data_IF_995951736664
#
_entry.id   IF_995951736664
#
_cell.length_a   1.000
_cell.length_b   1.000
_cell.length_c   1.000
_cell.angle_alpha   90.00
_cell.angle_beta   90.00
_cell.angle_gamma   90.00
#
_symmetry.space_group_name_H-M   'P 1'
#
loop_
_entity.id
_entity.type
_entity.pdbx_description
1 polymer ?
#
# COMPACT_ATOMS: atom_id res chain seq x y z
N UNK A 1 -12.48 -60.57 22.25
CA UNK A 1 -13.14 -59.36 20.65
C UNK A 1 -12.96 -58.44 21.58
N UNK A 2 -11.89 -56.95 22.02
CA UNK A 2 -12.08 -56.18 22.82
C UNK A 2 -12.84 -55.00 21.22
N UNK A 3 -13.70 -54.37 21.58
CA UNK A 3 -14.37 -53.19 20.42
C UNK A 3 -13.76 -51.99 21.15
N UNK A 4 -12.83 -51.17 20.66
CA UNK A 4 -12.46 -49.86 20.59
C UNK A 4 -13.39 -49.06 20.51
N UNK A 5 -14.04 -48.21 21.17
CA UNK A 5 -14.91 -47.03 21.25
C UNK A 5 -14.49 -46.35 20.18
N UNK A 6 -15.65 -45.98 19.32
CA UNK A 6 -15.19 -44.52 18.99
C UNK A 6 -15.03 -43.21 19.03
N UNK A 7 -13.67 -42.98 18.41
CA UNK A 7 -13.25 -41.34 19.11
C UNK A 7 -14.13 -40.63 18.77
N UNK A 8 -14.31 -39.79 20.29
CA UNK A 8 -15.62 -39.15 19.82
C UNK A 8 -14.51 -37.76 19.14
N UNK A 9 -16.30 -37.34 18.36
CA UNK A 9 -16.00 -35.86 17.12
C UNK A 9 -15.02 -34.77 17.65
N UNK A 10 -15.22 -34.56 19.01
CA UNK A 10 -14.30 -33.60 19.29
C UNK A 10 -12.76 -33.51 19.21
N UNK A 11 -12.55 -34.73 18.77
CA UNK A 11 -10.68 -35.05 18.66
C UNK A 11 -10.43 -35.06 17.35
N UNK A 12 -11.29 -34.85 16.16
CA UNK A 12 -11.13 -34.38 14.95
C UNK A 12 -11.47 -33.08 14.51
N UNK A 13 -11.92 -32.72 15.03
CA UNK A 13 -11.99 -30.74 15.14
C UNK A 13 -10.96 -30.24 15.78
N UNK A 14 -10.12 -30.84 16.72
CA UNK A 14 -9.07 -30.37 17.98
C UNK A 14 -8.20 -30.40 16.54
N UNK A 15 -7.48 -31.62 16.28
CA UNK A 15 -6.45 -31.71 15.19
C UNK A 15 -6.67 -30.84 13.93
N UNK A 16 -8.19 -30.95 13.47
CA UNK A 16 -8.13 -29.80 12.12
C UNK A 16 -7.62 -28.35 12.47
N UNK A 17 -8.10 -28.05 13.71
CA UNK A 17 -7.55 -26.69 14.14
C UNK A 17 -6.41 -26.17 14.57
N UNK A 18 -5.57 -27.28 14.81
CA UNK A 18 -4.28 -27.08 15.37
C UNK A 18 -3.29 -27.44 13.71
N UNK A 19 -3.98 -27.98 12.55
CA UNK A 19 -3.23 -28.00 11.70
C UNK A 19 -3.54 -26.77 10.65
N UNK A 20 -4.81 -25.96 11.04
CA UNK A 20 -5.02 -24.66 10.29
C UNK A 20 -3.52 -23.44 10.78
N UNK A 21 -3.71 -23.97 12.70
CA UNK A 21 -2.73 -23.10 12.66
C UNK A 21 -1.28 -23.17 12.39
N UNK A 22 -0.96 -24.47 12.35
CA UNK A 22 0.59 -24.88 11.63
C UNK A 22 0.64 -24.48 10.26
N UNK A 23 -0.97 -23.97 9.34
CA UNK A 23 -0.75 -24.08 8.26
C UNK A 23 -0.18 -22.06 8.03
N UNK A 24 -0.98 -21.73 9.11
CA UNK A 24 -0.97 -20.78 9.25
C UNK A 24 0.67 -19.85 9.82
N UNK A 25 1.06 -20.21 10.56
CA UNK A 25 2.73 -20.57 10.88
C UNK A 25 3.29 -20.76 10.15
N UNK A 26 3.23 -21.80 9.05
CA UNK A 26 4.38 -21.74 8.03
C UNK A 26 4.08 -20.77 7.05
N UNK A 27 2.90 -20.51 6.32
CA UNK A 27 2.72 -18.99 5.82
C UNK A 27 3.32 -18.07 6.42
N UNK A 28 2.98 -17.65 7.50
CA UNK A 28 3.64 -16.39 7.76
C UNK A 28 5.38 -16.62 8.58
N UNK A 29 5.68 -17.58 8.25
CA UNK A 29 7.16 -17.72 7.94
C UNK A 29 7.83 -18.19 6.42
N UNK A 30 6.98 -17.96 5.42
CA UNK A 30 7.48 -18.90 4.33
C UNK A 30 7.40 -17.26 2.81
N UNK A 31 6.47 -16.15 3.39
CA UNK A 31 6.42 -15.42 2.47
C UNK A 31 7.04 -13.97 3.02
N UNK A 32 7.33 -13.19 2.35
CA UNK A 32 8.00 -11.94 3.12
C UNK A 32 7.44 -10.34 2.48
N UNK A 33 6.00 -11.25 1.09
CA UNK A 33 5.22 -10.45 0.56
C UNK A 33 3.86 -10.18 1.43
N UNK A 34 3.67 -9.07 1.89
CA UNK A 34 2.41 -8.74 2.95
C UNK A 34 1.17 -9.25 2.35
N UNK A 35 0.99 -8.96 1.11
CA UNK A 35 0.07 -9.42 0.28
C UNK A 35 -0.99 -11.08 0.40
N UNK A 36 0.43 -11.61 0.12
CA UNK A 36 0.34 -13.14 0.25
C UNK A 36 -0.02 -14.02 1.66
N UNK A 37 0.92 -13.49 2.48
CA UNK A 37 0.48 -13.44 3.94
C UNK A 37 -0.73 -13.27 4.00
N UNK A 38 -1.64 -12.42 3.65
CA UNK A 38 -2.66 -12.06 3.90
C UNK A 38 -3.67 -12.35 3.06
N UNK A 39 -3.80 -12.90 1.98
CA UNK A 39 -4.60 -13.77 1.07
C UNK A 39 -4.56 -15.00 2.08
N UNK A 40 -3.11 -15.61 2.49
CA UNK A 40 -2.84 -17.33 2.54
C UNK A 40 -4.25 -17.10 4.20
N UNK A 41 -3.65 -16.03 4.55
CA UNK A 41 -4.64 -16.01 6.26
C UNK A 41 -6.01 -15.90 5.66
N UNK A 42 -6.64 -15.48 5.05
CA UNK A 42 -8.07 -14.96 4.48
C UNK A 42 -8.54 -16.62 3.92
N UNK A 43 -7.91 -16.98 3.46
CA UNK A 43 -8.38 -18.64 2.90
C UNK A 43 -8.36 -19.42 4.27
N UNK A 44 -7.40 -19.78 4.62
CA UNK A 44 -7.11 -20.42 6.13
C UNK A 44 -8.23 -20.44 6.72
N UNK A 45 -8.79 -19.05 7.05
CA UNK A 45 -10.07 -18.51 7.84
C UNK A 45 -11.57 -19.59 7.54
N UNK A 46 -11.45 -18.60 5.83
CA UNK A 46 -12.82 -19.91 4.98
C UNK A 46 -12.43 -20.64 5.15
N UNK A 47 -11.20 -21.90 5.40
CA UNK A 47 -11.52 -23.45 5.25
C UNK A 47 -11.98 -23.61 6.41
N UNK A 48 -11.34 -23.24 7.46
CA UNK A 48 -11.39 -23.78 8.85
C UNK A 48 -12.88 -23.73 9.98
N UNK A 49 -13.36 -22.55 9.34
CA UNK A 49 -14.44 -22.31 9.76
C UNK A 49 -16.09 -22.36 9.09
N UNK A 50 -16.85 -23.41 9.77
CA UNK A 50 -17.60 -23.87 8.49
C UNK A 50 -18.78 -23.05 8.26
N UNK A 51 -19.06 -22.77 7.38
CA UNK A 51 -20.11 -22.05 5.94
C UNK A 51 -19.91 -20.83 6.51
N UNK A 52 -18.10 -20.01 6.59
CA UNK A 52 -17.43 -18.57 6.55
C UNK A 52 -17.88 -19.09 4.73
N UNK A 53 -18.12 -17.98 3.94
CA UNK A 53 -18.54 -17.81 2.70
C UNK A 53 -16.99 -16.72 2.04
N UNK A 54 -16.81 -15.83 2.75
CA UNK A 54 -15.49 -14.62 3.07
C UNK A 54 -15.07 -13.92 4.13
N UNK A 55 -14.17 -14.09 3.92
CA UNK A 55 -13.39 -13.21 4.65
C UNK A 55 -12.42 -12.38 4.30
N UNK A 56 -12.42 -10.90 4.29
CA UNK A 56 -11.84 -10.05 4.16
C UNK A 56 -10.93 -9.57 5.37
N UNK A 57 -9.60 -9.14 5.42
CA UNK A 57 -8.98 -8.89 6.03
C UNK A 57 -8.43 -7.11 6.19
N UNK A 58 -8.75 -6.17 6.82
CA UNK A 58 -8.71 -4.67 6.70
C UNK A 58 -7.64 -4.10 7.89
N UNK A 59 -6.53 -3.08 7.05
CA UNK A 59 -5.64 -2.32 7.79
C UNK A 59 -6.48 -1.25 8.34
N UNK A 60 -6.12 -1.01 9.60
CA UNK A 60 -6.42 0.49 10.30
C UNK A 60 -5.29 1.17 9.91
N UNK A 61 -5.55 2.56 9.75
CA UNK A 61 -5.00 3.73 9.71
C UNK A 61 -5.42 4.98 10.75
N UNK A 62 -5.46 4.63 12.02
CA UNK A 62 -5.71 5.98 12.68
C UNK A 62 -5.77 7.50 12.45
N UNK A 63 -5.09 7.55 11.91
CA UNK A 63 -4.47 9.17 12.20
C UNK A 63 -5.53 9.52 10.61
N UNK A 64 -6.09 9.14 9.42
CA UNK A 64 -7.35 9.15 8.86
C UNK A 64 -8.58 8.41 9.35
N UNK A 65 -8.80 8.03 10.44
CA UNK A 65 -9.85 6.90 10.82
C UNK A 65 -10.50 6.06 9.68
N UNK A 66 -9.56 5.34 8.89
CA UNK A 66 -10.42 4.33 7.53
C UNK A 66 -9.61 2.98 8.00
N UNK A 67 -10.44 1.96 7.28
CA UNK A 67 -9.97 0.82 7.15
C UNK A 67 -9.72 0.62 5.28
N UNK A 68 -8.66 0.16 5.24
CA UNK A 68 -8.09 -0.66 4.12
C UNK A 68 -7.86 -1.87 3.62
N UNK A 69 -8.70 -2.34 2.82
CA UNK A 69 -8.81 -3.79 1.98
C UNK A 69 -7.46 -4.77 2.02
N UNK A 70 -6.66 -5.31 2.88
CA UNK A 70 -5.61 -5.82 2.81
C UNK A 70 -5.62 -6.92 1.69
N UNK A 71 -6.86 -7.84 2.01
CA UNK A 71 -7.26 -9.15 1.26
C UNK A 71 -8.68 -9.75 1.16
N UNK A 72 -9.09 -9.62 0.46
CA UNK A 72 -10.68 -10.29 0.06
C UNK A 72 -10.10 -11.82 -0.28
N UNK A 73 -11.00 -12.73 0.73
CA UNK A 73 -11.01 -14.37 0.15
C UNK A 73 -12.36 -15.00 -0.24
N UNK A 74 -13.02 -15.33 -1.35
CA UNK A 74 -14.36 -15.70 -1.19
C UNK A 74 -13.73 -17.42 -1.68
N UNK A 75 -15.15 -18.18 -1.00
CA UNK A 75 -15.06 -19.51 -0.98
C UNK A 75 -15.39 -20.02 -2.49
N UNK A 76 -14.77 -20.68 -3.02
CA UNK A 76 -14.84 -21.33 -4.47
C UNK A 76 -14.74 -19.81 -5.43
N UNK A 77 -14.04 -19.02 -5.53
CA UNK A 77 -13.78 -18.27 -5.93
C UNK A 77 -12.85 -17.23 -6.04
N UNK A 78 -11.73 -17.81 -4.89
CA UNK A 78 -10.59 -17.20 -4.00
C UNK A 78 -10.08 -15.86 -4.20
N UNK A 79 -8.89 -15.49 -3.97
CA UNK A 79 -8.73 -14.11 -3.45
C UNK A 79 -9.25 -12.98 -4.53
N UNK A 80 -9.65 -11.86 -4.39
CA UNK A 80 -10.63 -10.59 -5.18
C UNK A 80 -8.98 -9.75 -5.22
N UNK A 81 -8.90 -9.79 -6.41
CA UNK A 81 -7.87 -8.57 -6.74
C UNK A 81 -8.37 -6.95 -6.89
N UNK A 82 -9.76 -7.20 -7.15
CA UNK A 82 -10.35 -5.77 -7.54
C UNK A 82 -10.44 -4.94 -6.20
N UNK A 83 -10.91 -5.89 -5.38
CA UNK A 83 -11.30 -5.38 -3.57
C UNK A 83 -10.03 -4.54 -3.32
N UNK A 84 -8.89 -5.10 -3.26
CA UNK A 84 -7.84 -4.94 -2.61
C UNK A 84 -6.96 -3.50 -2.88
N UNK A 85 -7.47 -2.72 -1.83
CA UNK A 85 -6.69 -1.51 -1.09
C UNK A 85 -8.04 -0.24 -1.56
N UNK A 86 -9.53 -1.05 -1.56
CA UNK A 86 -10.57 -0.07 -0.96
C UNK A 86 -10.63 0.40 0.18
N UNK A 87 -11.19 1.78 0.31
CA UNK A 87 -11.29 2.43 1.84
C UNK A 87 -12.60 2.42 2.11
N UNK A 88 -12.72 2.12 3.27
CA UNK A 88 -13.54 2.67 4.39
C UNK A 88 -13.69 3.42 5.32
N UNK A 89 -14.75 4.57 5.33
CA UNK A 89 -14.50 5.42 5.95
C UNK A 89 -15.30 4.96 7.76
N UNK A 90 -14.83 5.05 8.57
CA UNK A 90 -15.28 4.42 9.95
C UNK A 90 -16.10 5.74 10.44
N UNK A 91 -16.63 6.33 10.01
CA UNK A 91 -17.90 7.24 10.43
C UNK A 91 -18.69 6.32 10.07
N UNK A 92 -19.03 5.58 9.13
CA UNK A 92 -20.05 5.17 8.18
C UNK A 92 -20.52 3.58 9.00
N UNK A 93 -19.41 2.92 9.76
CA UNK A 93 -19.41 1.82 10.75
C UNK A 93 -18.90 2.17 11.97
N UNK A 94 -19.56 2.49 12.77
CA UNK A 94 -19.46 3.22 14.01
C UNK A 94 -18.96 2.31 15.34
N UNK A 95 -19.53 0.70 15.08
CA UNK A 95 -19.65 -0.11 15.80
C UNK A 95 -18.40 -0.78 15.36
N UNK A 96 -17.83 -1.10 13.95
CA UNK A 96 -15.80 -1.16 13.91
C UNK A 96 -15.34 -0.36 14.41
N UNK A 97 -15.44 0.67 14.63
CA UNK A 97 -14.44 2.05 14.85
C UNK A 97 -14.42 1.64 16.53
N UNK A 98 -15.77 1.76 17.36
CA UNK A 98 -15.64 0.91 18.59
C UNK A 98 -14.68 -0.05 19.12
N UNK A 99 -14.93 -1.54 18.19
CA UNK A 99 -14.37 -2.20 18.48
C UNK A 99 -12.91 -2.06 18.49
N UNK A 100 -12.29 -1.69 17.11
CA UNK A 100 -11.15 -0.94 17.00
C UNK A 100 -10.31 -0.21 17.93
N UNK A 101 -10.95 0.90 18.36
CA UNK A 101 -10.55 1.38 19.60
C UNK A 101 -10.47 0.79 20.73
N UNK A 102 -11.37 -0.42 21.40
CA UNK A 102 -11.31 -1.28 22.35
C UNK A 102 -10.17 -1.97 22.55
N UNK A 103 -9.94 -2.20 21.35
CA UNK A 103 -8.35 -3.84 20.71
C UNK A 103 -9.23 -4.54 21.66
N UNK A 104 -10.23 -4.95 22.19
CA UNK A 104 -10.97 -6.15 22.78
C UNK A 104 -12.65 -6.59 21.90
N UNK A 105 -12.53 -7.96 22.29
CA UNK A 105 -14.05 -8.14 22.09
C UNK A 105 -14.21 -8.90 20.46
N UNK A 106 -15.71 -8.65 19.93
CA UNK A 106 -16.00 -9.17 18.62
C UNK A 106 -16.78 -8.53 18.49
N UNK A 107 -17.64 -7.88 17.24
CA UNK A 107 -18.72 -7.65 16.53
C UNK A 107 -19.74 -8.72 16.38
N UNK A 108 -20.65 -9.08 16.11
CA UNK A 108 -21.74 -9.89 15.30
C UNK A 108 -22.83 -8.93 15.10
N UNK A 109 -23.08 -9.31 13.37
CA UNK A 109 -24.79 -8.56 12.82
C UNK A 109 -24.72 -9.45 11.93
N UNK A 110 -26.15 -9.53 11.97
CA UNK A 110 -27.14 -10.40 11.28
C UNK A 110 -28.06 -9.62 10.64
N UNK A 111 -28.61 -9.44 9.25
CA UNK A 111 -29.75 -9.35 8.64
C UNK A 111 -31.28 -8.95 9.56
N UNK A 112 -31.31 -9.67 10.36
CA UNK A 112 -32.14 -10.33 10.99
C UNK A 112 -32.23 -9.44 12.12
N UNK A 113 -31.37 -8.83 12.69
CA UNK A 113 -30.90 -8.13 13.57
C UNK A 113 -31.99 -7.16 14.41
N UNK A 114 -33.33 -6.93 15.38
CA UNK A 114 -33.83 -5.52 14.91
C UNK A 114 -32.71 -4.44 15.70
N UNK A 115 -33.19 -3.30 14.87
CA UNK A 115 -31.97 -2.09 15.54
C UNK A 115 -31.21 -2.06 14.50
N UNK A 116 -31.06 -2.49 13.10
CA UNK A 116 -29.65 -2.98 12.45
C UNK A 116 -29.92 -1.30 11.80
N UNK A 117 -29.10 -0.28 11.31
CA UNK A 117 -28.71 0.30 10.77
C UNK A 117 -29.37 0.52 9.31
N UNK A 118 -30.27 1.08 8.47
CA UNK A 118 -30.66 1.06 7.09
C UNK A 118 -29.30 1.22 6.01
N UNK A 119 -28.41 1.78 6.67
CA UNK A 119 -27.06 1.86 5.95
C UNK A 119 -26.45 0.42 6.10
N UNK A 120 -26.26 -0.51 7.20
CA UNK A 120 -25.69 -1.62 7.31
C UNK A 120 -26.44 -2.77 6.50
N UNK A 121 -27.73 -2.86 6.85
CA UNK A 121 -28.66 -3.40 5.95
C UNK A 121 -28.22 -3.24 4.83
N UNK A 122 -28.47 -1.96 3.33
CA UNK A 122 -28.35 -2.31 2.51
C UNK A 122 -26.99 -2.66 1.86
N UNK A 123 -25.98 -2.60 2.48
CA UNK A 123 -24.13 -2.87 2.59
C UNK A 123 -24.47 -4.54 2.42
N UNK A 124 -25.09 -5.36 3.70
CA UNK A 124 -25.85 -6.71 3.41
C UNK A 124 -26.09 -7.54 2.03
N UNK A 125 -26.97 -6.66 2.15
CA UNK A 125 -28.17 -7.01 0.67
C UNK A 125 -27.07 -6.91 -0.41
N UNK A 126 -26.34 -5.55 -0.40
CA UNK A 126 -25.10 -5.34 -1.56
C UNK A 126 -24.11 -6.44 -1.81
N UNK A 127 -23.69 -7.18 -0.92
CA UNK A 127 -22.66 -7.94 -0.34
C UNK A 127 -23.11 -9.51 -0.58
N UNK A 128 -24.39 -9.29 -0.38
CA UNK A 128 -25.12 -11.05 0.13
C UNK A 128 -24.90 -11.53 0.95
N UNK A 129 -24.25 -10.64 2.38
CA UNK A 129 -24.27 -11.10 3.49
C UNK A 129 -25.44 -11.54 4.54
N UNK A 130 -25.78 -12.53 4.94
CA UNK A 130 -26.31 -13.01 6.12
C UNK A 130 -25.67 -13.00 7.55
N UNK A 131 -24.99 -12.68 7.30
CA UNK A 131 -24.55 -12.53 8.84
C UNK A 131 -22.60 -12.28 9.03
N UNK A 132 -22.57 -11.42 9.62
CA UNK A 132 -20.90 -11.59 9.78
C UNK A 132 -20.58 -11.08 10.87
N UNK A 133 -18.93 -11.69 11.51
CA UNK A 133 -18.36 -11.27 12.31
C UNK A 133 -17.27 -10.59 12.17
N UNK A 134 -16.32 -9.65 13.21
CA UNK A 134 -15.79 -8.60 12.80
C UNK A 134 -14.73 -9.04 14.24
N UNK A 135 -13.71 -8.86 13.92
CA UNK A 135 -12.39 -9.47 14.95
C UNK A 135 -11.50 -8.58 14.77
N UNK A 136 -10.90 -7.71 16.04
CA UNK A 136 -9.59 -6.84 16.10
C UNK A 136 -8.49 -7.09 16.03
N UNK A 137 -7.31 -6.96 15.01
CA UNK A 137 -5.91 -7.53 15.17
C UNK A 137 -5.61 -6.49 16.38
N UNK A 138 -4.90 -7.26 17.14
CA UNK A 138 -4.65 -6.50 18.21
C UNK A 138 -3.13 -7.24 18.29
N UNK A 139 -2.15 -6.64 18.99
CA UNK A 139 -0.48 -6.49 19.29
C UNK A 139 -0.71 -5.69 20.52
N UNK A 140 0.29 -5.83 20.88
CA UNK A 140 0.59 -4.90 22.51
C UNK A 140 -0.60 -4.13 22.87
N UNK A 141 -2.02 -4.66 22.85
CA UNK A 141 -2.86 -3.91 23.60
C UNK A 141 -3.60 -2.84 22.86
N UNK A 142 -3.61 -2.88 21.39
CA UNK A 142 -3.30 -1.99 20.09
C UNK A 142 -3.94 -2.70 18.94
N UNK A 143 -5.02 -2.00 18.17
CA UNK A 143 -5.66 -2.42 16.90
C UNK A 143 -5.01 -1.85 16.00
N UNK A 144 -4.15 -2.99 15.17
CA UNK A 144 -3.64 -2.23 13.88
C UNK A 144 -4.55 -3.14 12.55
N UNK A 145 -5.35 -3.62 12.84
CA UNK A 145 -6.54 -3.68 11.80
C UNK A 145 -8.01 -4.71 12.04
N UNK A 146 -8.59 -5.19 11.13
CA UNK A 146 -9.74 -5.58 11.26
C UNK A 146 -10.02 -6.93 10.54
N UNK A 147 -10.02 -8.32 11.10
CA UNK A 147 -10.97 -9.43 10.24
C UNK A 147 -11.97 -9.19 10.11
N UNK A 148 -13.21 -9.30 9.26
CA UNK A 148 -14.34 -9.75 9.10
C UNK A 148 -14.56 -11.09 8.28
N UNK A 149 -15.72 -11.80 8.80
CA UNK A 149 -15.84 -13.34 8.04
C UNK A 149 -17.55 -12.92 7.85
N UNK A 150 -17.70 -13.52 6.53
CA UNK A 150 -19.23 -13.38 6.13
C UNK A 150 -20.01 -15.10 6.01
N UNK A 151 -21.09 -14.66 6.33
CA UNK A 151 -21.70 -16.35 5.70
C UNK A 151 -22.99 -15.46 4.85
N UNK A 152 -22.90 -16.11 3.85
CA UNK A 152 -24.03 -15.74 2.59
C UNK A 152 -25.08 -16.73 2.63
N UNK A 153 -25.16 -18.28 3.40
CA UNK A 153 -26.40 -18.77 3.58
C UNK A 153 -27.55 -18.63 4.48
N UNK A 154 -27.19 -18.34 5.75
CA UNK A 154 -27.90 -18.36 6.67
C UNK A 154 -27.25 -17.20 7.77
N UNK A 155 -28.53 -16.46 8.43
CA UNK A 155 -28.11 -15.85 9.19
C UNK A 155 -28.05 -15.91 10.57
N UNK A 156 -26.98 -17.17 10.66
CA UNK A 156 -26.39 -17.89 11.76
C UNK A 156 -25.88 -17.34 13.16
N UNK A 157 -26.16 -17.71 14.38
CA UNK A 157 -25.53 -17.74 15.31
C UNK A 157 -24.08 -17.98 15.14
N UNK A 158 -23.02 -17.30 15.65
CA UNK A 158 -21.83 -17.64 15.60
C UNK A 158 -21.53 -18.47 17.02
N UNK A 159 -21.16 -20.12 17.16
CA UNK A 159 -20.58 -20.42 18.54
C UNK A 159 -19.79 -20.29 19.05
N UNK A 160 -19.09 -20.30 20.62
CA UNK A 160 -18.28 -19.43 21.32
C UNK A 160 -17.32 -19.62 20.77
N UNK A 161 -16.67 -21.16 20.59
CA UNK A 161 -15.66 -22.28 20.41
C UNK A 161 -15.00 -21.37 18.84
N UNK A 162 -15.99 -21.21 18.09
CA UNK A 162 -15.76 -20.73 16.49
C UNK A 162 -15.27 -19.23 16.37
N UNK A 163 -15.62 -18.59 17.47
CA UNK A 163 -14.93 -16.92 17.91
C UNK A 163 -13.96 -17.19 18.58
N UNK A 164 -13.40 -18.04 19.15
CA UNK A 164 -12.16 -18.08 20.19
C UNK A 164 -11.43 -19.16 19.08
N UNK A 165 -11.60 -19.82 18.45
CA UNK A 165 -10.67 -20.31 17.82
C UNK A 165 -10.39 -19.08 16.32
N UNK A 166 -11.62 -18.01 15.95
CA UNK A 166 -10.98 -16.92 15.14
C UNK A 166 -10.18 -15.59 16.00
N UNK A 167 -10.23 -15.81 16.90
CA UNK A 167 -9.15 -14.99 17.57
C UNK A 167 -8.67 -15.56 17.92
N UNK A 168 -7.99 -16.97 18.15
CA UNK A 168 -6.17 -17.45 18.02
C UNK A 168 -5.80 -17.08 16.72
N UNK A 169 -6.20 -17.44 15.70
CA UNK A 169 -5.75 -16.88 14.21
C UNK A 169 -5.67 -15.01 13.85
N UNK A 170 -6.93 -14.85 14.90
CA UNK A 170 -6.49 -13.31 14.40
C UNK A 170 -5.36 -12.57 15.26
N UNK A 171 -5.07 -13.28 16.35
CA UNK A 171 -3.86 -12.78 17.12
C UNK A 171 -2.25 -13.02 16.60
N UNK A 172 -2.34 -14.07 15.58
CA UNK A 172 -1.24 -14.34 14.44
C UNK A 172 -0.91 -13.76 13.39
N UNK A 173 -2.42 -13.71 13.19
CA UNK A 173 -2.59 -12.26 11.43
C UNK A 173 -2.18 -10.82 12.40
N UNK A 174 -2.34 -10.59 13.16
CA UNK A 174 -2.12 -9.26 13.51
C UNK A 174 -0.49 -8.56 13.98
N UNK A 175 0.50 -10.50 14.61
CA UNK A 175 1.47 -9.92 14.79
C UNK A 175 2.17 -9.90 13.32
N UNK A 176 1.41 -10.75 11.98
CA UNK A 176 2.04 -10.51 11.32
C UNK A 176 2.03 -9.46 10.17
N UNK A 177 0.82 -8.58 10.54
CA UNK A 177 0.10 -7.09 9.61
C UNK A 177 1.75 -6.38 10.69
N UNK A 178 1.69 -6.15 11.80
CA UNK A 178 2.48 -5.75 12.78
C UNK A 178 4.16 -6.07 12.14
N UNK A 179 4.70 -6.93 11.88
CA UNK A 179 5.81 -7.23 11.65
C UNK A 179 6.14 -6.59 9.85
N UNK A 180 4.76 -6.64 9.01
CA UNK A 180 5.25 -6.63 7.84
C UNK A 180 5.47 -4.95 7.47
N UNK A 181 4.22 -4.25 8.49
CA UNK A 181 4.60 -2.57 8.92
C UNK A 181 5.84 -2.06 9.21
N UNK A 182 6.34 -2.56 10.12
CA UNK A 182 8.03 -2.38 10.96
C UNK A 182 9.19 -2.65 9.34
N UNK A 183 8.70 -3.06 8.87
CA UNK A 183 9.65 -4.15 7.51
C UNK A 183 9.44 -2.93 6.66
N UNK A 184 8.36 -2.45 5.92
CA UNK A 184 7.48 -1.36 5.65
C UNK A 184 8.12 -0.14 6.03
N UNK A 185 7.96 0.35 7.50
CA UNK A 185 8.98 1.09 7.99
C UNK A 185 10.22 1.11 7.87
N UNK A 186 10.81 0.46 8.39
CA UNK A 186 11.93 0.39 8.07
C UNK A 186 12.94 0.46 6.75
N UNK A 187 11.72 0.35 5.72
CA UNK A 187 12.49 -0.23 3.97
C UNK A 187 12.56 1.52 3.93
N UNK A 188 11.18 1.89 4.24
CA UNK A 188 10.79 3.38 3.80
C UNK A 188 12.05 4.22 4.11
N UNK A 189 12.67 4.23 5.50
CA UNK A 189 13.71 4.68 5.97
C UNK A 189 14.97 4.85 4.68
N UNK A 190 15.24 2.99 4.48
CA UNK A 190 16.20 3.18 3.43
C UNK A 190 16.19 3.83 2.05
N UNK A 191 14.71 3.72 1.52
CA UNK A 191 14.28 4.12 0.42
C UNK A 191 14.66 5.38 0.23
N UNK A 192 14.08 6.56 0.85
CA UNK A 192 15.09 7.90 0.93
C UNK A 192 16.27 8.33 1.38
N UNK A 193 16.90 9.43 -0.06
CA UNK A 193 18.17 9.62 0.44
C UNK A 193 17.96 10.56 1.91
N UNK A 194 19.09 10.38 2.30
CA UNK A 194 19.57 10.55 3.97
C UNK A 194 19.78 12.43 3.64
N UNK A 195 19.91 13.06 2.61
CA UNK A 195 20.14 14.25 2.65
C UNK A 195 19.19 14.76 2.48
N UNK A 196 18.18 14.81 1.54
CA UNK A 196 16.85 14.97 1.13
C UNK A 196 15.97 14.85 1.13
N UNK A 197 15.26 13.51 1.63
CA UNK A 197 14.14 12.90 1.73
C UNK A 197 13.00 12.51 1.27
N UNK A 198 13.61 12.99 -0.46
CA UNK A 198 12.89 11.88 -1.42
C UNK A 198 13.64 10.95 -1.29
N UNK A 199 12.81 9.69 -2.93
CA UNK A 199 13.03 8.58 -3.01
C UNK A 199 14.67 8.77 -3.37
N UNK A 200 15.63 7.67 -2.79
CA UNK A 200 16.72 7.44 -3.51
C UNK A 200 16.78 6.99 -4.72
N UNK A 201 17.71 6.41 -5.50
CA UNK A 201 17.98 5.76 -6.89
C UNK A 201 17.21 4.88 -6.71
N UNK A 202 17.66 3.88 -6.17
CA UNK A 202 16.95 2.11 -5.84
C UNK A 202 15.28 2.51 -5.91
N UNK A 203 14.51 2.58 -4.76
CA UNK A 203 13.87 3.10 -4.54
C UNK A 203 12.38 4.01 -5.55
N UNK A 204 13.35 4.97 -6.23
CA UNK A 204 12.92 5.36 -7.82
C UNK A 204 12.59 4.69 -8.80
N UNK A 205 13.65 4.02 -8.97
CA UNK A 205 13.45 2.66 -10.07
C UNK A 205 12.54 1.61 -9.35
N UNK A 206 12.30 1.16 -8.39
CA UNK A 206 10.90 0.19 -8.17
C UNK A 206 9.63 0.88 -8.25
N UNK A 207 9.77 1.73 -7.61
CA UNK A 207 8.24 2.89 -7.42
C UNK A 207 7.76 3.27 -9.51
N UNK A 208 8.97 3.58 -9.68
CA UNK A 208 8.41 3.75 -11.60
C UNK A 208 8.05 2.46 -12.09
N UNK A 209 8.64 1.53 -11.71
CA UNK A 209 8.13 0.08 -12.69
C UNK A 209 6.87 -0.39 -12.12
N UNK A 210 6.41 0.34 -10.63
CA UNK A 210 5.14 -0.04 -10.40
C UNK A 210 4.17 0.91 -11.02
N UNK A 211 4.56 1.85 -11.20
CA UNK A 211 3.27 2.94 -11.75
C UNK A 211 3.17 2.61 -13.39
N UNK A 212 4.45 2.06 -13.76
CA UNK A 212 3.87 2.05 -15.41
C UNK A 212 2.87 0.94 -15.32
N UNK A 213 3.50 -0.55 -14.00
CA UNK A 213 2.46 -1.44 -14.18
C UNK A 213 1.43 -1.13 -13.97
N UNK A 214 0.74 -0.07 -13.06
CA UNK A 214 -0.43 0.08 -13.15
C UNK A 214 -1.38 0.85 -13.92
N UNK A 215 -0.60 1.76 -14.52
CA UNK A 215 -0.52 2.41 -15.76
C UNK A 215 -0.79 1.75 -16.90
N UNK A 216 -0.41 0.58 -16.92
CA UNK A 216 -1.21 -0.66 -17.73
C UNK A 216 -2.56 -1.25 -17.35
N UNK A 217 -2.67 -1.34 -16.43
CA UNK A 217 -4.21 -1.85 -15.80
C UNK A 217 -5.01 -0.81 -16.35
N UNK A 218 -4.59 0.84 -15.52
CA UNK A 218 -6.38 1.54 -15.39
C UNK A 218 -5.84 2.23 -16.97
N UNK A 219 -5.37 1.69 -17.69
CA UNK A 219 -5.36 2.65 -19.36
C UNK A 219 -4.93 3.91 -19.39
N UNK A 220 -3.85 4.51 -18.16
CA UNK A 220 -2.95 5.50 -17.99
C UNK A 220 -1.89 5.80 -18.58
N UNK A 221 -1.22 6.94 -18.34
CA UNK A 221 -0.39 7.14 -18.84
C UNK A 221 1.14 7.69 -17.44
N UNK A 222 2.12 7.59 -17.99
CA UNK A 222 3.23 8.06 -17.05
C UNK A 222 4.22 8.46 -17.74
N UNK A 223 4.70 9.92 -16.87
CA UNK A 223 6.08 10.44 -17.63
C UNK A 223 7.20 10.13 -16.63
N UNK A 224 8.26 10.50 -16.90
CA UNK A 224 9.34 10.60 -16.28
C UNK A 224 10.02 12.44 -16.44
N UNK A 225 10.66 12.74 -14.89
CA UNK A 225 11.25 14.33 -15.62
C UNK A 225 12.24 13.91 -14.44
N UNK A 226 13.46 14.00 -15.68
CA UNK A 226 15.10 13.96 -15.19
C UNK A 226 15.35 15.56 -14.64
N UNK A 227 16.17 15.94 -13.63
CA UNK A 227 16.65 17.84 -13.20
C UNK A 227 17.97 17.18 -12.74
N UNK A 228 19.25 17.67 -13.69
CA UNK A 228 20.43 17.68 -13.49
C UNK A 228 20.69 19.48 -12.91
N UNK A 229 21.37 19.71 -12.01
CA UNK A 229 21.73 21.18 -11.49
C UNK A 229 23.02 21.58 -12.07
N UNK A 230 22.34 22.67 -12.93
CA UNK A 230 23.65 23.52 -13.60
C UNK A 230 25.49 23.75 -13.11
N UNK A 231 26.02 23.67 -13.09
CA UNK A 231 27.50 24.11 -12.50
C UNK A 231 27.18 23.86 -11.00
N UNK A 232 26.66 22.83 -10.81
CA UNK A 232 26.68 22.14 -9.01
C UNK A 232 28.43 21.66 -8.80
N UNK A 233 28.93 21.43 -9.34
CA UNK A 233 30.35 21.30 -8.95
C UNK A 233 31.01 22.57 -8.51
N UNK A 234 31.16 23.29 -9.61
CA UNK A 234 31.75 25.10 -9.15
C UNK A 234 30.91 25.55 -8.01
N UNK A 235 29.41 25.13 -7.50
CA UNK A 235 29.50 25.69 -6.15
C UNK A 235 30.43 24.88 -5.14
N UNK A 236 30.36 23.76 -5.21
CA UNK A 236 30.73 23.19 -4.23
C UNK A 236 32.45 23.21 -4.00
N UNK A 237 32.89 23.60 -5.10
CA UNK A 237 34.14 23.91 -5.38
C UNK A 237 35.02 25.29 -4.34
N UNK A 238 33.83 26.13 -4.51
CA UNK A 238 33.29 28.09 -4.33
C UNK A 238 33.20 27.68 -2.76
N UNK A 239 32.07 26.63 -2.56
CA UNK A 239 31.49 27.54 -1.09
C UNK A 239 31.65 26.48 -0.13
N UNK A 240 32.37 24.71 -0.58
CA UNK A 240 32.28 24.00 0.31
C UNK A 240 30.86 23.00 0.05
N UNK A 241 30.90 21.35 0.45
CA UNK A 241 30.41 20.59 0.49
C UNK A 241 29.17 21.06 1.47
N UNK A 242 29.45 21.64 2.51
CA UNK A 242 28.14 22.16 3.17
C UNK A 242 27.25 22.84 2.81
N UNK A 243 27.92 24.11 2.13
CA UNK A 243 26.94 24.55 0.95
C UNK A 243 26.06 24.12 -0.04
N UNK A 244 26.97 23.07 -0.76
CA UNK A 244 26.18 22.07 -1.89
C UNK A 244 25.53 21.16 -1.33
N UNK A 245 25.37 20.71 0.21
CA UNK A 245 24.35 19.84 0.99
C UNK A 245 23.12 20.41 1.08
N UNK A 246 23.23 21.94 1.65
CA UNK A 246 21.86 22.90 1.88
C UNK A 246 21.54 23.33 0.83
N UNK A 247 22.12 23.13 -0.65
CA UNK A 247 21.15 23.64 -1.92
C UNK A 247 20.83 22.65 -2.33
N UNK A 248 21.09 21.40 -2.15
CA UNK A 248 20.69 20.13 -2.17
C UNK A 248 19.31 19.86 -1.93
N UNK A 249 18.85 20.35 -0.47
CA UNK A 249 18.23 20.38 0.64
C UNK A 249 16.71 21.35 0.02
N UNK A 250 17.61 21.90 -0.57
CA UNK A 250 16.67 23.43 -1.01
C UNK A 250 16.33 23.50 -2.60
N UNK A 251 17.25 22.30 -3.21
CA UNK A 251 16.44 21.99 -4.16
C UNK A 251 15.20 20.83 -4.54
N UNK A 252 15.05 19.66 -3.25
CA UNK A 252 14.81 18.87 -3.18
C UNK A 252 13.06 19.23 -2.65
N UNK A 253 13.40 20.47 -1.83
CA UNK A 253 11.92 21.13 -1.38
C UNK A 253 11.32 22.39 -2.56
N UNK A 254 12.27 22.65 -3.09
CA UNK A 254 11.70 23.20 -4.44
C UNK A 254 10.76 22.25 -5.20
N UNK A 255 11.35 21.34 -5.99
CA UNK A 255 11.10 19.85 -6.42
C UNK A 255 9.75 20.04 -5.77
N UNK A 256 9.45 19.05 -4.45
CA UNK A 256 8.05 19.27 -3.79
C UNK A 256 7.23 19.88 -3.69
N UNK A 257 7.26 21.33 -3.70
CA UNK A 257 6.75 22.33 -3.39
C UNK A 257 6.03 22.55 -4.85
N UNK A 258 6.17 21.97 -6.38
CA UNK A 258 5.87 21.87 -7.36
C UNK A 258 5.24 20.26 -7.92
N UNK A 259 5.27 19.44 -7.38
CA UNK A 259 4.97 18.34 -7.39
C UNK A 259 3.48 18.55 -7.09
N UNK A 260 2.07 17.77 -7.60
CA UNK A 260 1.29 17.15 -7.12
C UNK A 260 1.23 16.29 -5.65
N UNK A 261 0.58 15.72 -4.97
CA UNK A 261 0.36 14.88 -3.66
C UNK A 261 0.84 13.50 -3.88
N UNK A 262 0.68 13.25 -5.84
CA UNK A 262 0.65 11.88 -6.64
C UNK A 262 2.27 12.15 -7.29
N UNK A 263 2.82 12.89 -7.25
CA UNK A 263 3.82 12.71 -7.99
C UNK A 263 4.80 12.61 -7.02
N UNK A 264 5.82 12.08 -7.66
CA UNK A 264 6.88 11.13 -6.71
C UNK A 264 8.58 11.41 -7.22
N UNK A 265 8.80 12.39 -6.23
CA UNK A 265 10.25 12.59 -6.53
C UNK A 265 11.30 12.09 -5.77
N UNK A 266 12.16 11.97 -6.43
CA UNK A 266 13.51 10.99 -6.00
C UNK A 266 14.75 11.83 -6.26
N UNK A 267 15.77 11.25 -5.72
CA UNK A 267 17.61 11.83 -6.04
C UNK A 267 18.39 10.70 -7.02
N UNK A 268 19.02 10.70 -7.98
CA UNK A 268 19.33 9.32 -8.64
C UNK A 268 20.95 9.34 -8.04
N UNK A 269 21.34 10.78 -7.58
CA UNK A 269 22.75 10.83 -7.74
C UNK A 269 23.13 12.21 -7.65
N UNK A 270 24.48 12.38 -6.81
CA UNK A 270 25.10 13.54 -6.82
C UNK A 270 24.24 14.94 -6.80
N UNK A 271 23.88 15.68 -7.62
CA UNK A 271 23.09 16.79 -8.44
C UNK A 271 21.80 16.36 -9.28
N UNK A 272 21.71 15.08 -9.44
CA UNK A 272 20.61 14.62 -10.62
C UNK A 272 19.19 14.31 -9.61
N UNK A 273 17.94 14.90 -9.88
CA UNK A 273 16.66 14.89 -9.50
C UNK A 273 15.94 14.10 -10.73
N UNK A 274 15.12 13.28 -10.19
CA UNK A 274 13.64 12.76 -10.95
C UNK A 274 12.60 12.59 -10.29
N UNK A 275 11.01 12.80 -11.01
CA UNK A 275 9.98 12.84 -10.86
C UNK A 275 9.25 11.68 -11.38
N UNK A 276 8.73 11.05 -11.06
CA UNK A 276 7.26 10.21 -11.22
C UNK A 276 6.07 11.22 -11.27
N UNK A 277 5.46 10.99 -12.94
CA UNK A 277 4.14 11.63 -12.93
C UNK A 277 2.99 10.57 -13.45
N UNK A 278 2.28 10.06 -12.15
CA UNK A 278 1.32 8.99 -12.57
C UNK A 278 -0.09 10.01 -13.43
N UNK A 279 -0.66 9.40 -14.32
CA UNK A 279 -1.90 10.17 -15.22
C UNK A 279 -1.25 11.76 -14.98
N UNK A 280 -1.01 11.66 -16.29
CA UNK A 280 -0.25 13.05 -17.06
C UNK A 280 -1.27 13.85 -17.06
N UNK A 281 -1.11 14.61 -16.53
CA UNK A 281 -1.48 16.20 -16.89
C UNK A 281 -0.93 17.00 -18.15
N UNK A 282 -1.81 17.00 -19.69
CA UNK A 282 -0.81 17.81 -20.56
C UNK A 282 -0.44 18.50 -20.83
N UNK A 283 -0.18 19.10 -19.76
CA UNK A 283 0.95 20.58 -19.98
C UNK A 283 2.38 20.37 -18.84
N UNK A 284 2.71 19.13 -19.71
CA UNK A 284 4.35 18.99 -19.39
C UNK A 284 5.51 20.03 -19.53
N UNK A 285 5.24 20.96 -20.64
CA UNK A 285 5.66 21.97 -20.70
C UNK A 285 5.54 22.75 -19.62
N UNK A 286 4.45 23.23 -19.06
CA UNK A 286 4.49 24.27 -17.61
C UNK A 286 4.91 23.70 -16.68
N UNK A 287 4.78 22.26 -16.27
CA UNK A 287 5.38 21.45 -15.20
C UNK A 287 6.67 22.37 -15.24
N UNK A 288 7.35 21.63 -16.30
CA UNK A 288 9.06 21.77 -16.17
C UNK A 288 9.39 23.78 -16.36
N UNK A 289 8.71 24.15 -16.99
CA UNK A 289 8.94 25.77 -16.41
C UNK A 289 8.86 26.33 -15.46
N UNK A 290 7.58 25.65 -14.38
CA UNK A 290 7.85 25.71 -13.05
C UNK A 290 8.32 25.53 -11.74
N UNK A 291 9.46 23.97 -12.59
CA UNK A 291 10.35 23.31 -11.62
C UNK A 291 11.56 24.33 -11.87
N UNK A 292 11.63 24.44 -12.87
CA UNK A 292 13.16 25.87 -13.17
C UNK A 292 12.81 27.40 -12.10
N UNK A 293 11.52 27.94 -12.24
CA UNK A 293 11.81 29.02 -11.78
C UNK A 293 11.33 28.55 -9.98
N UNK A 294 10.76 27.43 -10.07
CA UNK A 294 11.23 26.87 -8.81
C UNK A 294 12.75 26.76 -8.09
N UNK A 295 13.28 25.91 -8.11
CA UNK A 295 14.79 25.68 -8.29
C UNK A 295 15.32 27.35 -7.80
N UNK A 296 15.19 28.10 -9.74
CA UNK A 296 15.79 29.17 -9.14
C UNK A 296 15.40 30.51 -7.89
N UNK A 297 14.38 29.85 -7.92
CA UNK A 297 13.52 31.39 -6.68
C UNK A 297 13.88 30.58 -5.45
N UNK A 298 14.11 29.46 -4.99
CA UNK A 298 13.85 28.61 -4.16
C UNK A 298 15.23 28.29 -3.29
N UNK A 299 15.99 27.76 -4.39
CA UNK A 299 17.36 27.23 -4.25
C UNK A 299 18.71 28.17 -4.69
N UNK A 300 18.27 29.08 -5.66
CA UNK A 300 19.30 30.26 -5.83
C UNK A 300 19.73 29.39 -7.05
N UNK A 301 19.74 28.42 -7.88
CA UNK A 301 20.64 27.51 -8.46
C UNK A 301 19.64 27.33 -9.82
N UNK A 302 20.42 27.22 -11.14
CA UNK A 302 20.22 26.68 -12.39
C UNK A 302 20.11 25.61 -12.31
N UNK A 303 18.75 24.83 -13.37
CA UNK A 303 18.75 23.24 -13.47
C UNK A 303 18.45 23.14 -15.03
N UNK A 304 19.06 22.05 -15.82
CA UNK A 304 18.56 21.45 -16.61
C UNK A 304 17.27 20.49 -16.28
N UNK A 305 16.68 20.41 -17.45
CA UNK A 305 15.41 18.94 -17.31
C UNK A 305 14.98 18.73 -18.68
N UNK A 306 15.05 17.72 -18.63
CA UNK A 306 14.61 16.29 -19.32
C UNK A 306 13.21 15.87 -18.93
N UNK A 307 12.42 15.50 -20.39
CA UNK A 307 10.93 14.97 -20.07
C UNK A 307 10.93 13.93 -20.83
N UNK A 308 10.15 12.64 -20.74
CA UNK A 308 9.47 11.57 -21.53
C UNK A 308 8.23 10.93 -20.84
N UNK A 309 7.66 10.76 -21.92
CA UNK A 309 6.21 9.92 -21.32
C UNK A 309 6.65 8.34 -21.56
N UNK A 310 6.14 7.10 -20.93
CA UNK A 310 6.02 6.00 -21.62
C UNK A 310 5.16 5.51 -22.35
N UNK A 311 5.86 4.82 -23.48
CA UNK A 311 5.51 5.27 -24.82
C UNK A 311 4.43 3.77 -25.08
N UNK A 312 4.83 2.71 -23.95
CA UNK A 312 4.15 1.19 -24.44
C UNK A 312 3.97 0.76 -23.27
N UNK A 313 2.65 -0.17 -23.19
CA UNK A 313 2.33 -0.74 -21.87
C UNK A 313 3.63 -2.05 -21.41
N UNK A 314 4.87 -2.23 -22.61
CA UNK A 314 5.87 -2.98 -21.89
C UNK A 314 6.76 -1.47 -21.89
N UNK A 315 7.21 -0.93 -21.16
CA UNK A 315 7.90 0.28 -21.41
C UNK A 315 7.94 0.14 -19.85
N UNK A 316 9.93 -0.07 -19.89
CA UNK A 316 10.40 -0.24 -18.38
C UNK A 316 10.99 1.11 -18.19
N UNK A 317 10.95 0.82 -16.79
CA UNK A 317 11.86 1.97 -16.02
C UNK A 317 13.05 2.43 -16.72
N UNK A 318 14.10 2.03 -16.43
CA UNK A 318 15.01 2.22 -17.39
C UNK A 318 14.92 2.89 -18.89
N UNK A 319 14.26 2.65 -19.39
CA UNK A 319 13.91 3.25 -20.88
C UNK A 319 13.54 4.35 -21.10
N UNK A 320 12.18 4.93 -19.97
CA UNK A 320 11.56 5.63 -20.00
C UNK A 320 12.41 7.01 -19.20
N UNK A 321 13.88 6.52 -18.34
CA UNK A 321 14.13 7.56 -17.50
C UNK A 321 15.66 8.01 -19.10
N UNK A 322 15.93 6.77 -19.42
CA UNK A 322 17.36 7.11 -20.86
C UNK A 322 16.41 8.01 -21.39
N UNK A 323 15.15 7.63 -22.19
CA UNK A 323 14.75 8.97 -22.99
C UNK A 323 14.50 10.36 -22.48
N UNK A 324 14.16 10.35 -20.89
CA UNK A 324 14.14 11.98 -20.20
C UNK A 324 15.66 12.16 -20.02
N UNK A 325 16.27 11.31 -19.82
CA UNK A 325 17.92 11.84 -19.67
C UNK A 325 18.65 12.37 -21.43
N UNK A 326 18.06 11.33 -22.46
CA UNK A 326 18.66 11.99 -23.85
C UNK A 326 17.98 13.49 -24.26
N UNK A 327 16.07 14.05 -23.49
CA UNK A 327 16.01 15.58 -23.58
C UNK A 327 16.79 16.13 -23.04
N UNK A 328 17.12 15.89 -21.23
CA UNK A 328 18.30 16.41 -20.37
C UNK A 328 19.45 16.71 -20.97
N UNK A 329 19.99 16.14 -22.21
CA UNK A 329 21.55 16.48 -22.80
C UNK A 329 21.25 17.53 -23.82
N UNK A 330 19.70 17.02 -24.53
CA UNK A 330 19.91 18.43 -25.48
C UNK A 330 19.04 19.82 -24.53
N UNK A 331 18.72 19.75 -23.63
CA UNK A 331 18.20 21.01 -22.84
C UNK A 331 19.81 21.53 -22.44
N UNK A 332 20.89 20.79 -21.73
CA UNK A 332 22.50 20.71 -21.71
C UNK A 332 23.09 21.56 -23.13
N UNK A 333 22.86 21.10 -23.80
CA UNK A 333 23.50 21.18 -25.65
C UNK A 333 23.14 22.57 -25.48
N UNK A 334 21.51 23.02 -25.42
CA UNK A 334 21.19 24.38 -26.07
C UNK A 334 20.95 25.66 -24.91
N UNK A 335 22.13 25.17 -24.15
CA UNK A 335 22.85 26.49 -23.42
C UNK A 335 22.57 26.75 -21.66
N UNK A 336 21.86 25.34 -21.46
CA UNK A 336 21.35 25.07 -20.07
C UNK A 336 20.41 25.87 -19.97
N UNK A 337 19.79 26.05 -18.51
CA UNK A 337 18.72 26.45 -17.67
C UNK A 337 17.77 26.70 -18.26
N UNK A 338 17.37 25.48 -19.03
CA UNK A 338 16.13 25.32 -20.20
C UNK A 338 15.52 23.66 -19.80
N UNK A 339 14.56 22.91 -20.89
CA UNK A 339 13.91 22.24 -21.06
C UNK A 339 13.57 21.36 -22.02
N UNK A 340 13.77 20.14 -22.08
CA UNK A 340 13.45 19.77 -23.33
C UNK A 340 12.21 18.32 -22.97
N UNK A 341 11.30 18.18 -23.81
CA UNK A 341 10.03 16.92 -23.92
C UNK A 341 10.59 15.89 -25.02
N UNK A 342 10.60 15.02 -24.78
CA UNK A 342 10.81 13.96 -26.13
C UNK A 342 9.48 14.10 -26.44
N UNK A 343 9.66 13.75 -27.89
CA UNK A 343 8.60 13.75 -28.95
C UNK A 343 7.99 12.24 -29.15
#
# INVERSE_FOLDING_TARGET
>A
MNSVPPRKPAHRRDRRELEVLHRVAVALSQSLAFSDVMDALARELVHAVDRVSECTINIWHPARDILEVASVYVRGEGASEDDRGDIYLLDDYPASRVLLRAADGFGVQRMTDPGISPFILERLVEWGWRTWIELPLVVDGRSVGLIEMADYTSARRWAQRDVDFCRTIAAQAALAVRNAQLYEDLRSQVDKDSLTGVLNHRAFYERLEQELARAVRSETQVAVVVVDLDDFKALNDTRGHVAGDQALRRVAAAIRSTCRAVDIPGRLGGDEFAIILPDIDPDLHALAGRLLDAIATQAGLHASVGVAVARESADRAARTVARADNSLLEAKAAGKHTYRVAA
#
